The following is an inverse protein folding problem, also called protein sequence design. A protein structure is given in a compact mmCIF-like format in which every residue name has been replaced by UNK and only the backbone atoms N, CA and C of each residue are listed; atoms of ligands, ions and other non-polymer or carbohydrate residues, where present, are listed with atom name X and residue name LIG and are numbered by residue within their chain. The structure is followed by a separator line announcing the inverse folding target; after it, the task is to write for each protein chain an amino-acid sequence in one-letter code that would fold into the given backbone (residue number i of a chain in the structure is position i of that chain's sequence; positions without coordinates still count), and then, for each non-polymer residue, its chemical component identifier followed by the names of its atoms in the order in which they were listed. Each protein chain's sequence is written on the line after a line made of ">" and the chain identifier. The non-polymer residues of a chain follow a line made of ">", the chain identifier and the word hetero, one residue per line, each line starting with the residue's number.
data_IF_268657986710
#
_entry.id   IF_268657986710
#
_cell.length_a   1.000
_cell.length_b   1.000
_cell.length_c   1.000
_cell.angle_alpha   90.00
_cell.angle_beta   90.00
_cell.angle_gamma   90.00
#
_symmetry.space_group_name_H-M   'P 1'
#
loop_
_entity.id
_entity.type
_entity.pdbx_description
1 polymer ?
#
# COMPACT_ATOMS: atom_id res chain seq x y z
N UNK A 1 18.11 45.91 1.86
CA UNK A 1 19.43 46.18 1.41
C UNK A 1 19.81 45.44 0.05
N UNK A 2 20.54 46.27 -0.85
CA UNK A 2 21.47 44.99 -1.86
C UNK A 2 22.50 44.43 -1.71
N UNK A 3 23.20 42.96 -1.73
CA UNK A 3 24.46 42.69 -1.17
C UNK A 3 24.84 41.93 -2.06
N UNK A 4 26.17 42.08 -2.29
CA UNK A 4 27.29 40.93 -3.31
C UNK A 4 26.96 41.51 -4.92
N UNK A 5 26.85 39.98 -5.28
CA UNK A 5 26.39 40.03 -7.05
C UNK A 5 24.83 40.16 -7.12
N UNK A 6 24.26 41.09 -6.11
CA UNK A 6 22.53 40.96 -6.84
C UNK A 6 21.79 40.13 -5.58
N UNK A 7 22.08 40.37 -4.74
CA UNK A 7 21.20 39.42 -3.04
C UNK A 7 20.31 40.46 -2.73
N UNK A 8 19.25 40.36 -2.36
CA UNK A 8 18.68 41.38 -2.06
C UNK A 8 18.20 40.63 -0.97
N UNK A 9 18.32 41.65 0.15
CA UNK A 9 18.02 41.48 1.80
C UNK A 9 17.17 42.34 2.20
N UNK A 10 15.67 41.32 2.51
CA UNK A 10 13.97 41.81 2.94
C UNK A 10 14.94 41.67 4.67
N UNK A 11 14.26 42.97 5.40
CA UNK A 11 14.16 42.73 6.61
C UNK A 11 12.69 43.50 7.09
N UNK A 12 12.07 42.22 7.87
CA UNK A 12 10.52 42.74 8.70
C UNK A 12 10.83 43.90 9.77
N UNK A 13 9.93 44.53 9.57
CA UNK A 13 9.75 45.36 10.95
C UNK A 13 9.35 44.38 11.87
N UNK A 14 9.54 44.57 13.21
CA UNK A 14 8.81 43.81 14.55
C UNK A 14 7.20 44.17 14.79
N UNK A 15 6.97 45.25 14.17
CA UNK A 15 5.18 45.74 13.95
C UNK A 15 4.95 44.94 13.28
N UNK A 16 5.46 44.28 12.04
CA UNK A 16 5.35 43.67 10.64
C UNK A 16 5.03 42.20 11.16
N UNK A 17 5.80 41.67 11.58
CA UNK A 17 5.86 40.34 12.35
C UNK A 17 4.64 40.35 13.76
N UNK A 18 4.81 41.12 14.50
CA UNK A 18 3.46 41.22 15.51
C UNK A 18 2.26 41.53 14.96
N UNK A 19 1.90 42.39 14.08
CA UNK A 19 0.70 41.98 13.50
C UNK A 19 0.50 40.60 12.59
N UNK A 20 1.32 40.19 11.89
CA UNK A 20 1.48 38.57 11.42
C UNK A 20 0.75 37.70 12.34
N UNK A 21 1.77 37.81 13.63
CA UNK A 21 1.14 36.69 14.96
C UNK A 21 0.04 37.06 15.03
N UNK A 22 -0.67 37.99 15.37
CA UNK A 22 -2.09 38.27 15.80
C UNK A 22 -3.02 37.73 14.39
N UNK A 23 -2.81 38.28 13.51
CA UNK A 23 -3.31 37.86 12.20
C UNK A 23 -3.77 36.09 12.19
N UNK A 24 -2.62 35.37 12.40
CA UNK A 24 -2.35 33.90 12.33
C UNK A 24 -3.41 33.75 13.72
N UNK A 25 -2.92 33.98 15.12
CA UNK A 25 -3.58 33.76 16.38
C UNK A 25 -4.87 33.79 16.45
N UNK A 26 -5.18 34.92 15.06
CA UNK A 26 -7.18 34.82 15.71
C UNK A 26 -7.58 34.28 14.73
N UNK A 27 -6.88 33.24 12.86
CA UNK A 27 -7.52 32.48 12.74
C UNK A 27 -7.43 30.92 12.68
N UNK A 28 -8.97 30.61 12.58
CA UNK A 28 -9.28 29.12 13.39
C UNK A 28 -8.05 28.10 12.36
N UNK A 29 -7.12 28.41 10.77
CA UNK A 29 -6.82 28.03 10.24
C UNK A 29 -5.09 28.23 10.39
N UNK A 30 -5.05 29.05 11.16
CA UNK A 30 -3.26 29.62 11.37
C UNK A 30 -3.22 29.83 10.08
N UNK A 31 -4.06 30.77 9.55
CA UNK A 31 -4.16 31.94 8.53
C UNK A 31 -3.79 30.87 7.04
N UNK A 32 -4.03 29.63 7.12
CA UNK A 32 -4.70 29.16 6.17
C UNK A 32 -4.62 29.53 4.87
N UNK A 33 -4.55 28.36 3.68
CA UNK A 33 -4.55 28.73 2.61
C UNK A 33 -5.81 29.68 1.72
N UNK A 34 -5.79 30.73 0.94
CA UNK A 34 -7.13 30.87 0.55
C UNK A 34 -6.97 30.88 -1.40
N UNK A 35 -6.97 29.53 -1.43
CA UNK A 35 -7.35 28.85 -2.78
C UNK A 35 -9.03 28.28 -3.34
N UNK A 36 -9.49 28.09 -4.27
CA UNK A 36 -10.36 27.32 -3.80
C UNK A 36 -10.05 26.21 -3.86
N UNK A 37 -11.10 25.45 -2.90
CA UNK A 37 -11.04 24.04 -2.83
C UNK A 37 -11.25 23.37 -4.51
N UNK A 38 -10.35 21.95 -4.21
CA UNK A 38 -9.91 21.09 -4.95
C UNK A 38 -10.55 19.56 -4.81
N UNK A 39 -10.74 18.91 -5.74
CA UNK A 39 -10.95 17.73 -5.24
C UNK A 39 -9.94 16.55 -5.05
N UNK A 40 -9.25 16.12 -4.85
CA UNK A 40 -7.77 15.53 -4.62
C UNK A 40 -8.11 14.27 -4.46
N UNK A 41 -7.23 13.12 -5.29
CA UNK A 41 -7.14 11.60 -4.96
C UNK A 41 -5.69 11.76 -4.81
N UNK A 42 -5.05 10.90 -3.38
CA UNK A 42 -4.06 10.44 -3.36
C UNK A 42 -3.77 8.87 -3.10
N UNK A 43 -3.40 8.35 -4.04
CA UNK A 43 -2.92 6.81 -3.82
C UNK A 43 -1.35 6.87 -3.26
N UNK A 44 -1.83 6.15 -1.71
CA UNK A 44 0.15 5.82 -1.27
C UNK A 44 -0.01 4.93 -0.81
N UNK A 45 0.74 4.00 0.35
CA UNK A 45 1.24 3.08 1.29
C UNK A 45 1.86 1.88 0.18
N UNK A 46 0.96 0.87 -0.39
CA UNK A 46 1.28 -0.06 -1.37
C UNK A 46 1.97 -1.13 -0.62
N UNK A 47 1.34 -1.86 0.58
CA UNK A 47 2.15 -2.72 1.50
C UNK A 47 1.67 -4.66 0.98
N UNK A 48 2.36 -4.75 0.49
CA UNK A 48 2.16 -6.06 -0.09
C UNK A 48 1.30 -7.07 1.15
N UNK A 49 0.20 -7.77 0.95
CA UNK A 49 -0.53 -8.76 1.61
C UNK A 49 0.57 -9.72 1.94
N UNK A 50 1.29 -10.69 1.18
CA UNK A 50 2.22 -11.45 1.45
C UNK A 50 3.07 -11.55 2.24
N UNK A 51 3.85 -10.39 3.15
CA UNK A 51 4.79 -10.22 3.92
C UNK A 51 4.45 -8.96 4.62
N UNK A 52 5.12 -9.17 6.23
CA UNK A 52 5.18 -8.25 7.40
C UNK A 52 5.60 -7.37 6.64
N UNK A 53 4.87 -5.87 7.46
CA UNK A 53 5.31 -4.20 7.15
C UNK A 53 7.01 -4.25 7.98
N UNK A 54 6.99 -3.35 6.83
CA UNK A 54 8.70 -3.08 7.43
C UNK A 54 9.20 -1.18 7.19
N UNK A 55 9.87 -1.31 7.78
CA UNK A 55 10.51 0.20 7.73
C UNK A 55 10.69 0.77 5.79
N UNK A 56 10.89 0.21 5.51
CA UNK A 56 10.77 0.47 3.71
C UNK A 56 9.51 0.79 3.56
N UNK A 57 8.33 0.82 4.20
CA UNK A 57 6.65 0.94 3.99
C UNK A 57 6.10 2.34 4.59
N UNK A 58 7.11 2.70 5.86
CA UNK A 58 6.95 3.62 6.47
C UNK A 58 7.01 5.23 5.27
N UNK A 59 8.12 4.87 4.69
CA UNK A 59 8.36 6.19 3.81
C UNK A 59 6.90 6.70 3.02
N UNK A 60 6.78 5.84 2.10
CA UNK A 60 5.57 6.15 1.47
C UNK A 60 4.07 6.17 2.28
N UNK A 61 4.11 5.57 3.21
CA UNK A 61 2.71 5.80 4.02
C UNK A 61 3.04 7.23 4.73
N UNK A 62 3.98 7.77 5.69
CA UNK A 62 4.01 8.89 6.20
C UNK A 62 4.18 10.30 5.05
N UNK A 63 5.12 9.85 3.90
CA UNK A 63 4.29 11.37 2.95
C UNK A 63 3.27 11.17 2.59
N UNK A 64 2.36 10.21 2.00
CA UNK A 64 1.03 10.30 1.64
C UNK A 64 0.23 10.73 2.53
N UNK A 65 0.50 9.84 3.48
CA UNK A 65 -0.83 10.81 5.09
C UNK A 65 -0.09 11.95 5.59
N UNK A 66 1.17 12.46 5.19
CA UNK A 66 1.54 14.30 5.40
C UNK A 66 1.06 15.24 4.44
N UNK A 67 1.01 14.50 3.03
CA UNK A 67 0.32 15.44 1.85
C UNK A 67 -1.62 15.31 1.99
N UNK A 68 -1.78 14.10 2.60
CA UNK A 68 -3.20 14.01 2.59
C UNK A 68 -3.84 15.51 3.83
N UNK A 69 -2.91 15.54 4.95
CA UNK A 69 -3.22 16.22 5.87
C UNK A 69 -3.02 17.94 5.66
N UNK A 70 -1.76 17.84 4.81
CA UNK A 70 -1.98 19.46 4.02
C UNK A 70 -2.74 19.77 3.71
N UNK A 71 -3.51 18.92 2.30
CA UNK A 71 -4.18 19.37 1.36
C UNK A 71 -5.65 19.47 1.89
N UNK A 72 -6.00 18.58 3.23
CA UNK A 72 -7.34 18.84 4.08
C UNK A 72 -7.21 20.38 4.80
N UNK A 73 -6.21 20.88 5.42
CA UNK A 73 -6.07 21.81 5.51
C UNK A 73 -5.70 22.90 4.65
N UNK A 74 -5.52 22.92 3.51
CA UNK A 74 -5.86 23.85 2.23
C UNK A 74 -6.77 24.06 2.28
N UNK A 75 -8.13 23.10 2.89
CA UNK A 75 -9.42 23.15 2.39
C UNK A 75 -9.64 22.34 1.01
N UNK A 76 -9.00 21.34 0.71
CA UNK A 76 -9.09 20.90 -0.14
C UNK A 76 -10.26 19.42 0.43
N UNK A 77 -10.99 18.48 -0.56
CA UNK A 77 -11.66 17.61 -0.51
C UNK A 77 -11.05 16.33 -0.78
N UNK A 78 -10.14 15.68 0.17
CA UNK A 78 -8.90 14.39 -0.11
C UNK A 78 -9.65 13.18 -0.04
N UNK A 79 -10.03 12.92 -0.92
CA UNK A 79 -9.94 11.36 -1.11
C UNK A 79 -8.79 10.82 -0.72
N UNK A 80 -8.51 9.49 0.33
CA UNK A 80 -7.12 8.63 0.24
C UNK A 80 -7.41 7.39 -0.32
N UNK A 81 -6.49 7.16 -1.19
CA UNK A 81 -6.57 5.16 -1.05
C UNK A 81 -5.13 4.71 -0.76
N UNK A 82 -5.19 3.51 -0.45
CA UNK A 82 -4.18 2.78 -0.25
C UNK A 82 -4.30 1.26 -0.90
N UNK A 83 -3.28 1.58 -1.74
CA UNK A 83 -3.26 0.21 -2.70
C UNK A 83 -2.97 -1.07 -2.09
N UNK A 84 -2.94 -1.93 -1.66
CA UNK A 84 -2.72 -3.20 -1.44
C UNK A 84 -2.37 -4.15 -2.44
N UNK A 85 -1.10 -4.80 -2.20
CA UNK A 85 -0.99 -5.66 -3.00
C UNK A 85 -0.92 -7.12 -2.81
N UNK A 86 -2.00 -7.41 -3.33
CA UNK A 86 -3.04 -8.50 -3.19
C UNK A 86 -3.46 -9.58 -4.20
N UNK A 87 -3.34 -8.84 -5.54
CA UNK A 87 -3.92 -9.63 -6.79
C UNK A 87 -3.05 -9.55 -7.34
N UNK A 88 -1.69 -9.54 -7.45
CA UNK A 88 -0.42 -9.99 -8.57
C UNK A 88 0.40 -11.35 -8.53
N UNK A 89 1.19 -11.32 -8.68
CA UNK A 89 2.35 -12.61 -8.94
C UNK A 89 2.69 -12.59 -7.39
N UNK A 90 2.88 -11.88 -6.60
CA UNK A 90 3.07 -12.35 -5.52
C UNK A 90 1.85 -13.56 -4.79
N UNK A 91 0.38 -13.16 -4.89
CA UNK A 91 -0.07 -14.53 -4.41
C UNK A 91 -0.12 -15.35 -5.49
N UNK A 92 0.42 -15.43 -6.94
CA UNK A 92 0.47 -16.52 -7.28
C UNK A 92 1.63 -17.31 -6.84
N UNK A 93 2.90 -16.72 -6.85
CA UNK A 93 3.84 -17.34 -6.17
C UNK A 93 3.52 -18.01 -4.83
N UNK A 94 2.56 -17.29 -3.75
CA UNK A 94 2.40 -18.06 -2.08
C UNK A 94 1.16 -19.27 -2.85
N UNK A 95 0.10 -19.40 -3.86
CA UNK A 95 -0.58 -20.66 -4.04
C UNK A 95 -0.09 -21.31 -5.06
N UNK A 96 0.94 -21.48 -5.58
CA UNK A 96 2.11 -22.07 -6.35
C UNK A 96 2.35 -23.03 -5.08
N UNK A 97 3.63 -21.93 -4.34
CA UNK A 97 3.93 -22.81 -3.49
C UNK A 97 3.45 -23.82 -2.71
N UNK A 98 1.79 -23.37 -1.80
CA UNK A 98 1.10 -23.82 -1.03
C UNK A 98 1.06 -25.31 -2.14
N UNK A 99 0.36 -25.14 -3.08
CA UNK A 99 0.25 -26.32 -3.84
C UNK A 99 0.99 -27.64 -4.20
N UNK A 100 2.08 -26.84 -3.89
CA UNK A 100 3.50 -28.11 -4.14
C UNK A 100 3.89 -28.42 -3.11
N UNK A 101 3.80 -27.99 -1.70
CA UNK A 101 3.90 -28.12 -0.26
C UNK A 101 3.10 -29.24 0.30
N UNK A 102 1.54 -28.74 -0.06
CA UNK A 102 0.68 -29.20 0.54
C UNK A 102 -0.35 -29.76 -0.39
N UNK A 103 -0.34 -30.43 -1.76
CA UNK A 103 -1.39 -30.93 -3.16
C UNK A 103 -2.55 -31.21 -2.54
N UNK A 104 -2.55 -32.12 -1.46
CA UNK A 104 -4.01 -32.58 -1.05
C UNK A 104 -5.01 -31.91 -0.71
N UNK A 105 -4.76 -30.59 -0.55
CA UNK A 105 -5.50 -29.65 -0.12
C UNK A 105 -6.87 -29.39 -1.08
N UNK A 106 -8.12 -29.13 -0.73
CA UNK A 106 -9.26 -29.27 -0.63
C UNK A 106 -9.29 -27.82 -2.10
N UNK A 107 -8.91 -27.09 -1.63
CA UNK A 107 -8.50 -25.54 -2.78
C UNK A 107 -8.09 -26.10 -3.91
N UNK A 108 -6.96 -27.01 -4.34
CA UNK A 108 -6.69 -27.49 -5.53
C UNK A 108 -7.18 -28.55 -6.37
N UNK A 109 -8.44 -29.45 -5.65
CA UNK A 109 -8.89 -30.18 -6.64
C UNK A 109 -9.86 -29.87 -7.37
N UNK A 110 -9.43 -30.78 -8.75
CA UNK A 110 -10.12 -30.49 -9.95
C UNK A 110 -11.76 -30.34 -9.70
N UNK A 111 -11.93 -29.21 -10.34
CA UNK A 111 -13.56 -28.86 -10.24
C UNK A 111 -14.08 -28.40 -8.94
N UNK A 112 -13.37 -28.43 -7.91
CA UNK A 112 -13.75 -27.97 -6.75
C UNK A 112 -14.44 -26.56 -6.84
N UNK A 113 -15.82 -26.23 -6.23
CA UNK A 113 -16.45 -25.56 -6.59
C UNK A 113 -16.81 -24.92 -5.02
N UNK A 114 -16.51 -25.45 -3.92
CA UNK A 114 -16.66 -25.33 -2.31
C UNK A 114 -17.90 -26.59 -2.15
N UNK A 115 -18.03 -25.89 -0.67
CA UNK A 115 -17.44 -24.96 0.23
C UNK A 115 -16.32 -25.11 0.95
N UNK A 116 -15.39 -24.03 0.79
CA UNK A 116 -14.08 -24.29 1.65
C UNK A 116 -13.77 -23.69 2.83
N UNK A 117 -12.94 -24.98 3.34
CA UNK A 117 -13.05 -24.63 4.72
C UNK A 117 -13.07 -23.59 5.60
N UNK A 118 -13.80 -22.84 7.03
CA UNK A 118 -13.93 -21.54 7.08
C UNK A 118 -12.47 -20.94 7.53
N UNK A 119 -11.30 -22.14 8.03
CA UNK A 119 -10.51 -21.62 8.98
C UNK A 119 -9.17 -21.93 7.47
N UNK A 120 -7.96 -21.10 8.07
CA UNK A 120 -7.41 -20.44 6.30
C UNK A 120 -6.29 -21.87 6.95
N UNK A 121 -5.84 -22.40 6.11
CA UNK A 121 -4.73 -23.66 5.97
C UNK A 121 -3.49 -23.21 6.16
N UNK A 122 -3.03 -22.26 6.79
CA UNK A 122 -1.80 -21.54 6.53
C UNK A 122 -1.90 -20.44 8.18
N UNK A 123 -0.93 -20.53 8.54
CA UNK A 123 -0.88 -19.03 9.54
C UNK A 123 -0.32 -17.74 8.78
N UNK A 124 0.18 -16.77 9.59
CA UNK A 124 0.74 -15.56 9.21
C UNK A 124 2.21 -15.98 8.71
N UNK A 125 2.48 -16.87 10.13
CA UNK A 125 3.87 -17.05 10.67
C UNK A 125 4.17 -18.03 9.14
N UNK A 126 3.52 -19.15 8.58
CA UNK A 126 3.74 -19.97 7.53
C UNK A 126 3.88 -19.12 6.23
N UNK A 127 3.28 -17.63 6.18
CA UNK A 127 3.05 -16.73 5.07
C UNK A 127 4.32 -16.21 4.62
N UNK A 128 4.91 -15.85 6.03
CA UNK A 128 6.60 -15.04 6.06
C UNK A 128 7.27 -15.54 5.74
N UNK A 129 7.35 -17.23 5.87
CA UNK A 129 8.54 -18.01 5.21
C UNK A 129 8.18 -18.81 4.18
N UNK A 130 7.22 -18.63 3.79
CA UNK A 130 6.79 -19.19 2.10
C UNK A 130 7.22 -18.38 1.23
N UNK A 131 6.64 -16.94 1.79
CA UNK A 131 6.85 -15.97 -0.26
C UNK A 131 8.26 -15.98 0.18
N UNK A 132 8.99 -15.65 0.99
CA UNK A 132 10.31 -15.72 0.51
C UNK A 132 11.11 -16.53 -0.29
N UNK A 133 10.54 -18.13 -0.06
CA UNK A 133 10.79 -19.27 -0.03
C UNK A 133 10.37 -19.97 -1.92
N UNK A 134 9.10 -18.77 -2.73
CA UNK A 134 8.43 -18.98 -3.22
C UNK A 134 9.39 -18.10 -4.40
N UNK A 135 9.31 -16.45 -3.81
CA UNK A 135 10.05 -15.82 -4.59
C UNK A 135 11.60 -16.08 -4.94
N UNK A 136 12.33 -16.51 -4.01
CA UNK A 136 13.77 -16.94 -4.43
C UNK A 136 13.79 -18.19 -5.47
N UNK A 137 12.93 -19.11 -5.27
CA UNK A 137 12.62 -19.88 -6.37
C UNK A 137 12.19 -20.10 -7.51
N UNK A 138 10.78 -19.04 -7.84
CA UNK A 138 10.90 -18.24 -8.94
C UNK A 138 11.91 -17.65 -9.38
N UNK A 139 12.79 -17.09 -8.96
CA UNK A 139 14.30 -16.25 -9.86
C UNK A 139 15.52 -17.39 -10.27
N UNK A 140 15.77 -18.49 -9.38
CA UNK A 140 16.41 -19.29 -9.70
C UNK A 140 15.88 -20.44 -10.82
N UNK A 141 14.56 -21.26 -10.95
CA UNK A 141 13.85 -21.63 -11.73
C UNK A 141 12.23 -21.25 -12.81
N UNK A 142 13.25 -21.05 -14.20
CA UNK A 142 11.76 -20.67 -15.19
C UNK A 142 10.51 -21.16 -14.77
N UNK A 143 10.43 -22.82 -14.65
CA UNK A 143 9.75 -23.84 -14.38
C UNK A 143 8.48 -23.29 -13.05
N UNK A 144 9.32 -22.46 -11.93
CA UNK A 144 8.98 -22.15 -10.80
C UNK A 144 8.00 -20.69 -10.94
N UNK A 145 8.90 -20.12 -12.04
CA UNK A 145 8.25 -18.79 -12.27
C UNK A 145 6.54 -18.84 -13.10
N UNK A 146 6.89 -19.82 -14.10
CA UNK A 146 5.93 -19.82 -14.54
C UNK A 146 4.41 -20.76 -14.04
N UNK A 147 4.61 -21.34 -12.91
CA UNK A 147 4.05 -22.57 -12.23
C UNK A 147 2.91 -21.20 -11.29
N UNK A 148 4.14 -20.15 -11.02
CA UNK A 148 3.21 -18.83 -10.29
C UNK A 148 2.36 -18.40 -11.21
N UNK A 149 2.58 -17.69 -12.15
CA UNK A 149 2.02 -17.09 -13.42
C UNK A 149 0.90 -17.85 -13.82
N UNK A 150 0.86 -18.79 -14.04
CA UNK A 150 -0.58 -19.39 -14.19
C UNK A 150 -1.40 -19.84 -12.96
N UNK A 151 -0.83 -19.39 -11.86
CA UNK A 151 -1.55 -19.36 -10.55
C UNK A 151 -1.93 -18.32 -10.49
N UNK A 152 -1.82 -17.05 -10.74
CA UNK A 152 -1.86 -15.76 -11.13
C UNK A 152 -3.13 -15.55 -11.33
N UNK A 153 -2.75 -15.80 -12.73
CA UNK A 153 -3.98 -16.12 -14.23
C UNK A 153 -5.21 -17.03 -13.28
N UNK A 154 -5.25 -17.82 -12.99
CA UNK A 154 -6.11 -18.60 -12.55
C UNK A 154 -7.07 -17.90 -11.11
N UNK A 155 -5.88 -17.28 -10.67
CA UNK A 155 -6.80 -16.96 -9.35
C UNK A 155 -7.46 -15.31 -9.75
N UNK A 156 -7.01 -14.76 -10.97
CA UNK A 156 -7.55 -13.59 -11.44
C UNK A 156 -8.75 -14.24 -12.60
N UNK A 157 -8.83 -15.15 -13.26
CA UNK A 157 -10.20 -15.99 -14.19
C UNK A 157 -11.14 -16.00 -12.86
N UNK A 158 -10.73 -16.50 -11.89
CA UNK A 158 -11.80 -16.66 -11.07
C UNK A 158 -11.77 -18.53 -10.14
N UNK A 159 -10.16 -19.15 -10.30
CA UNK A 159 -11.12 -20.31 -9.93
C UNK A 159 -11.16 -20.35 -8.51
N UNK A 160 -12.20 -21.32 -8.00
CA UNK A 160 -13.11 -20.75 -6.70
C UNK A 160 -11.89 -21.36 -5.55
N UNK A 161 -11.42 -22.59 -6.05
CA UNK A 161 -9.72 -22.51 -4.62
C UNK A 161 -9.01 -21.44 -4.43
N UNK A 162 -9.06 -21.29 -5.58
CA UNK A 162 -7.77 -19.77 -5.61
C UNK A 162 -7.91 -18.65 -4.88
N UNK A 163 -9.40 -18.60 -5.16
CA UNK A 163 -9.98 -17.23 -4.66
C UNK A 163 -10.54 -17.72 -3.00
N UNK A 164 -10.74 -18.56 -2.56
CA UNK A 164 -10.66 -19.21 -1.28
C UNK A 164 -9.65 -18.96 -0.69
N UNK A 165 -8.22 -19.58 -1.41
CA UNK A 165 -7.50 -19.15 -0.22
C UNK A 165 -6.75 -17.86 -0.43
N UNK A 166 -7.17 -16.89 -1.54
CA UNK A 166 -6.71 -15.52 -1.62
C UNK A 166 -7.69 -14.99 -0.68
N UNK A 167 -8.59 -14.97 -0.12
CA UNK A 167 -9.60 -14.49 0.84
C UNK A 167 -8.55 -14.53 1.95
N UNK A 168 -8.28 -16.03 2.45
CA UNK A 168 -7.41 -16.44 3.91
C UNK A 168 -6.22 -15.45 3.96
N UNK A 169 -5.41 -15.15 2.88
CA UNK A 169 -4.20 -14.50 2.70
C UNK A 169 -4.42 -13.15 3.12
N UNK A 170 -5.62 -12.68 2.62
CA UNK A 170 -6.24 -11.26 2.87
C UNK A 170 -5.86 -10.84 4.33
N UNK A 171 -7.22 -12.25 4.59
CA UNK A 171 -8.07 -12.03 6.37
C UNK A 171 -6.41 -11.93 7.13
N UNK A 172 -5.73 -12.76 7.56
CA UNK A 172 -4.62 -13.20 8.20
C UNK A 172 -4.10 -11.72 8.53
#
# INVERSE_FOLDING_TARGET
>A
SVAGPGFINISLSDDDLARRIETLAAADDLGGWTKPAERIVLDYGGPNVAKPLHVGHLRSAIIGEALKRIFRAAGDEVIADIHLGDWGLQMGQLISELELRQPGLVYFASGATGPFPADPPVSLSDLEEMYPAASAACKADPARADLARKATKALQDGRPGYRALWRHFVDL
#
